data_IF_015451124703
#
_entry.id   IF_015451124703
#
_cell.length_a   1.000
_cell.length_b   1.000
_cell.length_c   1.000
_cell.angle_alpha   90.00
_cell.angle_beta   90.00
_cell.angle_gamma   90.00
#
_symmetry.space_group_name_H-M   'P 1'
#
loop_
_entity.id
_entity.type
_entity.pdbx_description
1 polymer ?
#
# COMPACT_ATOMS: atom_id res chain seq x y z
N UNK A 1 -51.39 -30.50 -15.16
CA UNK A 1 -50.04 -30.66 -14.76
C UNK A 1 -49.95 -29.50 -15.96
N UNK A 2 -49.53 -28.03 -15.18
CA UNK A 2 -49.26 -26.22 -15.56
C UNK A 2 -47.74 -26.93 -15.55
N UNK A 3 -46.54 -26.89 -16.05
CA UNK A 3 -45.39 -26.32 -15.64
C UNK A 3 -45.05 -24.92 -15.94
N UNK A 4 -44.98 -24.71 -14.19
CA UNK A 4 -44.16 -22.85 -14.45
C UNK A 4 -43.21 -23.06 -14.98
N UNK A 5 -42.73 -22.51 -16.35
CA UNK A 5 -41.62 -21.72 -16.56
C UNK A 5 -41.18 -20.78 -16.03
N UNK A 6 -40.31 -20.47 -15.23
CA UNK A 6 -39.56 -19.08 -14.69
C UNK A 6 -38.09 -19.11 -15.89
N UNK A 7 -38.84 -17.89 -16.05
CA UNK A 7 -37.93 -17.13 -17.28
C UNK A 7 -37.02 -16.64 -16.53
N UNK A 8 -35.54 -17.08 -15.95
CA UNK A 8 -34.12 -16.51 -15.83
C UNK A 8 -33.89 -15.34 -16.97
N UNK A 9 -34.25 -14.35 -16.84
CA UNK A 9 -33.74 -13.38 -17.56
C UNK A 9 -32.80 -12.53 -17.21
N UNK A 10 -31.46 -13.88 -17.96
CA UNK A 10 -29.88 -13.27 -17.62
C UNK A 10 -30.21 -11.52 -18.37
N UNK A 11 -29.65 -10.78 -17.59
CA UNK A 11 -29.20 -9.48 -18.41
C UNK A 11 -27.30 -9.81 -18.28
N UNK A 12 -27.16 -10.21 -19.44
CA UNK A 12 -25.66 -10.07 -20.05
C UNK A 12 -25.89 -8.51 -19.66
N UNK A 13 -25.10 -7.61 -19.38
CA UNK A 13 -24.59 -6.38 -19.04
C UNK A 13 -23.26 -6.81 -19.89
N UNK A 14 -23.04 -6.35 -21.07
CA UNK A 14 -21.54 -6.24 -22.24
C UNK A 14 -20.77 -5.40 -21.30
N UNK A 15 -19.77 -6.62 -20.61
CA UNK A 15 -18.49 -5.73 -20.27
C UNK A 15 -17.95 -6.13 -21.47
N UNK A 16 -17.82 -5.02 -22.23
CA UNK A 16 -16.11 -4.46 -22.89
C UNK A 16 -15.38 -5.51 -22.49
N UNK A 17 -14.99 -6.58 -22.83
CA UNK A 17 -13.71 -7.31 -22.32
C UNK A 17 -12.68 -6.47 -23.36
N UNK A 18 -12.31 -5.10 -22.99
CA UNK A 18 -10.95 -4.72 -23.95
C UNK A 18 -10.13 -5.64 -23.78
N UNK A 19 -9.72 -6.59 -25.24
CA UNK A 19 -8.75 -7.80 -25.28
C UNK A 19 -7.58 -6.85 -24.64
N UNK A 20 -7.07 -7.01 -23.31
CA UNK A 20 -5.43 -6.35 -23.16
C UNK A 20 -4.40 -6.71 -23.93
N UNK A 21 -4.01 -6.10 -24.82
CA UNK A 21 -3.17 -6.61 -25.81
C UNK A 21 -1.74 -6.01 -24.71
N UNK A 22 -0.73 -6.84 -24.69
CA UNK A 22 0.54 -6.75 -24.13
C UNK A 22 0.81 -7.21 -22.68
N UNK A 23 1.15 -8.70 -22.51
CA UNK A 23 1.26 -8.50 -20.94
C UNK A 23 2.22 -7.73 -20.68
N UNK A 24 1.98 -6.52 -19.83
CA UNK A 24 2.48 -5.56 -19.37
C UNK A 24 2.32 -6.72 -17.93
N UNK A 25 3.36 -7.38 -17.14
CA UNK A 25 4.06 -7.61 -15.94
C UNK A 25 3.38 -6.51 -14.53
N UNK A 26 1.92 -6.51 -14.66
CA UNK A 26 1.35 -6.03 -13.37
C UNK A 26 1.53 -7.15 -12.09
N UNK A 27 2.15 -6.80 -10.94
CA UNK A 27 1.85 -6.85 -9.75
C UNK A 27 2.17 -8.27 -8.85
N UNK A 28 3.51 -8.01 -8.71
CA UNK A 28 4.28 -9.14 -8.17
C UNK A 28 5.21 -8.22 -6.48
N UNK A 29 4.57 -7.18 -6.06
CA UNK A 29 4.95 -6.29 -4.98
C UNK A 29 4.98 -7.03 -3.49
N UNK A 30 6.26 -7.48 -3.04
CA UNK A 30 6.03 -7.70 -1.85
C UNK A 30 6.43 -6.92 -0.71
N UNK A 31 6.06 -6.98 0.68
CA UNK A 31 6.77 -6.15 1.80
C UNK A 31 7.69 -7.65 2.80
N UNK A 32 8.53 -7.19 3.43
CA UNK A 32 8.98 -7.96 4.55
C UNK A 32 9.61 -7.40 5.28
N UNK A 33 9.17 -7.69 6.50
CA UNK A 33 9.74 -7.05 7.55
C UNK A 33 10.28 -7.54 8.98
N UNK A 34 11.46 -7.55 9.36
CA UNK A 34 11.74 -8.12 10.37
C UNK A 34 12.47 -7.16 11.64
N UNK A 35 11.69 -7.98 12.88
CA UNK A 35 11.22 -7.04 13.98
C UNK A 35 12.51 -8.04 15.30
N UNK A 36 12.72 -7.21 16.74
CA UNK A 36 12.66 -7.86 17.63
C UNK A 36 13.83 -9.12 17.32
N UNK A 37 13.71 -10.34 18.02
CA UNK A 37 14.43 -11.47 17.86
C UNK A 37 15.05 -12.23 16.51
N UNK A 38 14.29 -11.43 15.19
CA UNK A 38 14.29 -11.68 13.81
C UNK A 38 15.81 -10.91 13.47
N UNK A 39 16.19 -9.89 14.06
CA UNK A 39 17.18 -8.99 14.53
C UNK A 39 18.38 -8.89 15.42
N UNK A 40 19.24 -7.94 15.53
CA UNK A 40 19.40 -7.92 17.11
C UNK A 40 19.42 -7.39 17.57
N UNK A 41 17.94 -6.88 17.66
CA UNK A 41 16.50 -6.24 18.80
C UNK A 41 16.67 -4.46 18.98
N UNK A 42 17.60 -4.53 18.21
CA UNK A 42 18.00 -2.48 18.35
C UNK A 42 17.85 -1.73 17.00
N UNK A 43 17.11 -2.64 16.00
CA UNK A 43 17.04 -2.15 14.85
C UNK A 43 15.93 -3.38 14.04
N UNK A 44 15.45 -2.65 13.13
CA UNK A 44 14.33 -3.01 12.35
C UNK A 44 14.96 -3.61 10.69
N UNK A 45 14.47 -4.46 10.17
CA UNK A 45 14.43 -4.37 8.45
C UNK A 45 13.62 -4.33 8.16
N UNK A 46 13.01 -3.11 6.74
CA UNK A 46 11.68 -3.16 5.80
C UNK A 46 12.57 -3.35 4.61
N UNK A 47 12.29 -4.61 3.77
CA UNK A 47 12.40 -4.93 2.49
C UNK A 47 11.26 -4.81 1.64
N UNK A 48 11.26 -4.14 0.62
CA UNK A 48 10.21 -4.45 -0.25
C UNK A 48 10.97 -4.81 -1.93
N UNK A 49 10.24 -6.01 -2.12
CA UNK A 49 10.28 -6.20 -4.06
C UNK A 49 8.94 -5.36 -4.75
N UNK A 50 9.73 -4.96 -5.32
CA UNK A 50 9.43 -3.64 -6.27
C UNK A 50 9.40 -4.28 -7.80
N UNK A 51 7.95 -4.07 -8.18
CA UNK A 51 7.45 -3.95 -9.52
C UNK A 51 7.30 -2.50 -10.34
N UNK A 52 8.22 -1.94 -11.30
CA UNK A 52 8.27 -0.89 -11.36
C UNK A 52 6.61 -0.48 -11.88
N UNK A 53 6.03 0.10 -10.73
CA UNK A 53 4.63 1.02 -11.78
C UNK A 53 4.56 1.96 -12.33
N UNK A 54 5.58 2.84 -12.46
CA UNK A 54 5.60 3.58 -13.18
C UNK A 54 6.79 3.45 -14.41
N UNK A 55 7.25 3.79 -15.59
CA UNK A 55 7.93 3.24 -16.67
C UNK A 55 9.00 4.83 -16.46
N UNK A 56 10.37 4.05 -16.66
CA UNK A 56 11.63 5.13 -16.30
C UNK A 56 12.60 4.57 -15.14
N UNK A 57 13.12 5.22 -15.52
CA UNK A 57 14.38 5.22 -14.55
C UNK A 57 14.64 5.13 -12.55
N UNK A 58 14.84 4.23 -12.28
CA UNK A 58 14.61 4.58 -10.62
C UNK A 58 15.96 5.42 -10.32
N UNK A 59 15.41 6.31 -8.90
CA UNK A 59 16.22 6.83 -9.02
C UNK A 59 15.96 7.27 -7.35
N UNK A 60 17.03 7.35 -6.56
CA UNK A 60 17.33 7.65 -4.64
C UNK A 60 16.98 9.41 -4.86
N UNK A 61 15.64 9.75 -3.97
CA UNK A 61 15.08 11.40 -3.84
C UNK A 61 15.58 11.28 -2.55
N UNK A 62 15.82 12.71 -2.26
CA UNK A 62 16.02 13.21 -0.76
C UNK A 62 14.60 14.56 -1.13
N UNK A 63 13.87 14.49 -0.12
CA UNK A 63 12.67 16.11 0.06
C UNK A 63 13.28 16.66 1.59
N UNK A 64 13.87 17.77 1.03
CA UNK A 64 14.27 18.34 2.52
C UNK A 64 12.97 19.01 3.22
N UNK A 65 13.25 19.09 4.69
CA UNK A 65 12.07 19.60 5.53
C UNK A 65 12.00 21.35 5.23
N UNK A 66 10.86 22.10 5.19
CA UNK A 66 10.36 22.68 4.55
C UNK A 66 10.47 23.08 2.93
N UNK A 67 10.29 21.85 2.23
CA UNK A 67 10.13 21.66 0.95
C UNK A 67 8.45 22.35 1.17
N UNK A 68 8.18 23.13 -0.15
CA UNK A 68 6.84 23.14 -0.66
C UNK A 68 5.80 22.76 -1.28
N UNK A 69 4.89 22.09 -1.56
CA UNK A 69 4.18 21.78 -2.90
C UNK A 69 2.60 21.74 -2.67
N UNK A 70 2.29 22.22 -3.77
CA UNK A 70 0.58 22.21 -4.34
C UNK A 70 0.33 20.76 -4.82
N UNK A 71 -1.19 20.57 -3.80
CA UNK A 71 -1.65 19.22 -4.54
C UNK A 71 -3.10 18.99 -4.36
N UNK A 72 -3.49 18.38 -5.23
CA UNK A 72 -5.35 18.00 -5.47
C UNK A 72 -5.81 17.51 -4.14
N UNK A 73 -6.73 17.77 -3.77
CA UNK A 73 -7.80 17.54 -2.53
C UNK A 73 -8.43 16.13 -3.03
N UNK A 74 -8.64 14.46 -2.50
CA UNK A 74 -8.74 13.57 -3.43
C UNK A 74 -9.92 13.68 -3.87
N UNK A 75 -11.02 14.02 -3.32
CA UNK A 75 -12.67 14.04 -3.69
C UNK A 75 -12.90 15.13 -4.51
N UNK A 76 -12.44 16.39 -4.14
CA UNK A 76 -13.25 17.47 -4.52
C UNK A 76 -12.05 18.27 -5.95
N UNK A 77 -10.64 17.21 -5.50
CA UNK A 77 -10.08 18.42 -6.95
C UNK A 77 -9.22 20.08 -6.30
N UNK A 78 -9.85 20.65 -5.30
CA UNK A 78 -9.49 21.81 -4.83
C UNK A 78 -7.82 21.84 -4.19
N UNK A 79 -6.87 22.59 -4.44
CA UNK A 79 -5.84 22.90 -4.28
C UNK A 79 -5.43 23.27 -3.00
N UNK A 80 -4.45 21.95 -2.27
CA UNK A 80 -3.88 21.92 -0.67
C UNK A 80 -2.82 22.61 -1.03
N UNK A 81 -1.97 23.12 0.10
CA UNK A 81 -0.50 23.53 0.35
C UNK A 81 -0.55 22.65 1.04
N UNK A 82 0.62 21.99 1.02
CA UNK A 82 1.57 21.16 1.89
C UNK A 82 2.96 21.73 2.15
N UNK A 83 3.50 21.76 3.48
CA UNK A 83 5.30 21.75 3.80
C UNK A 83 5.46 20.10 4.38
N UNK A 84 6.74 20.12 4.34
CA UNK A 84 7.34 18.45 4.68
C UNK A 84 7.73 19.44 6.20
N UNK A 85 7.41 18.40 7.01
CA UNK A 85 8.01 18.43 8.31
C UNK A 85 9.16 17.66 8.66
N UNK A 86 9.33 16.28 8.21
CA UNK A 86 10.12 15.40 8.63
C UNK A 86 10.86 15.50 7.13
N UNK A 87 11.95 15.21 6.98
CA UNK A 87 12.77 15.38 5.95
C UNK A 87 12.78 13.80 5.39
N UNK A 88 12.44 12.80 3.94
CA UNK A 88 12.44 11.95 3.76
C UNK A 88 13.72 11.57 2.74
N UNK A 89 13.81 10.01 2.48
CA UNK A 89 14.25 9.65 1.47
C UNK A 89 14.16 8.32 1.06
N UNK A 90 13.89 8.45 -0.52
CA UNK A 90 12.91 7.46 -0.94
C UNK A 90 13.35 6.97 -2.31
N UNK A 91 12.71 5.99 -3.40
CA UNK A 91 12.69 5.53 -4.38
C UNK A 91 11.65 6.01 -5.00
N UNK A 92 12.29 7.15 -6.33
CA UNK A 92 11.07 6.59 -7.28
C UNK A 92 11.64 6.95 -8.86
N UNK A 93 10.50 7.17 -9.55
CA UNK A 93 10.72 7.20 -10.58
C UNK A 93 11.63 8.60 -10.98
N UNK A 94 12.22 8.88 -12.02
CA UNK A 94 13.15 10.03 -12.08
C UNK A 94 12.09 11.51 -11.99
N UNK A 95 11.01 10.96 -12.73
CA UNK A 95 10.19 11.58 -13.75
C UNK A 95 8.89 12.35 -12.35
N UNK A 96 9.14 11.73 -11.12
CA UNK A 96 8.80 11.92 -9.85
C UNK A 96 9.63 12.42 -8.62
N UNK A 97 10.71 12.79 -9.22
CA UNK A 97 11.64 13.73 -8.28
C UNK A 97 11.13 15.06 -8.19
N UNK A 98 11.67 15.92 -7.16
CA UNK A 98 11.43 17.72 -7.13
C UNK A 98 12.12 17.49 -8.54
N UNK A 99 12.05 19.13 -9.19
CA UNK A 99 10.96 19.96 -8.26
C UNK A 99 9.44 19.15 -8.76
N UNK A 100 9.34 17.98 -8.94
CA UNK A 100 7.75 17.49 -8.87
C UNK A 100 7.12 16.37 -7.73
N UNK A 101 5.63 15.97 -7.73
CA UNK A 101 5.74 15.49 -6.73
C UNK A 101 5.95 14.14 -6.95
N UNK A 102 6.66 14.06 -5.20
CA UNK A 102 7.33 12.61 -5.17
C UNK A 102 6.37 11.40 -4.44
N UNK A 103 6.42 10.88 -5.79
CA UNK A 103 5.72 8.94 -5.53
C UNK A 103 6.88 8.00 -5.22
N UNK A 104 7.54 8.14 -3.94
CA UNK A 104 8.25 6.80 -3.64
C UNK A 104 7.42 6.08 -3.40
N UNK A 105 8.07 4.27 -3.60
CA UNK A 105 7.39 2.95 -3.57
C UNK A 105 8.42 2.26 -2.19
N UNK A 106 9.07 3.27 -1.56
CA UNK A 106 9.48 2.71 -0.16
C UNK A 106 10.68 4.09 0.20
N UNK A 107 10.44 4.35 1.25
CA UNK A 107 10.94 5.80 1.57
C UNK A 107 11.22 5.71 3.11
N UNK A 108 12.07 6.43 3.84
CA UNK A 108 12.29 6.44 5.25
C UNK A 108 12.41 8.17 5.71
N UNK A 109 11.64 8.40 6.76
CA UNK A 109 11.92 9.77 7.25
C UNK A 109 13.01 10.18 8.38
N UNK A 110 13.37 11.31 8.62
CA UNK A 110 14.31 11.61 10.06
C UNK A 110 13.62 11.71 11.05
N UNK A 111 12.57 10.85 11.72
CA UNK A 111 11.64 10.32 12.57
C UNK A 111 12.58 8.79 12.68
N UNK A 112 12.90 7.93 11.76
CA UNK A 112 12.91 6.93 11.58
C UNK A 112 12.32 6.16 11.51
N UNK A 113 11.54 6.37 10.55
CA UNK A 113 9.76 5.52 10.15
C UNK A 113 10.04 5.35 8.54
N UNK A 114 10.05 3.69 8.42
CA UNK A 114 10.04 3.54 7.02
C UNK A 114 8.39 3.36 6.72
N UNK A 115 8.57 3.44 5.36
CA UNK A 115 7.42 2.94 4.89
C UNK A 115 7.41 2.01 3.68
N UNK A 116 6.64 1.17 3.32
CA UNK A 116 6.52 0.48 1.90
C UNK A 116 5.00 -0.11 1.46
N UNK A 117 4.43 0.33 0.45
CA UNK A 117 3.60 0.07 -0.01
C UNK A 117 3.72 -1.84 -0.63
N UNK A 118 2.23 -2.15 -1.17
CA UNK A 118 2.17 -3.53 -1.97
C UNK A 118 0.38 -3.73 -2.67
N UNK A 119 0.12 -3.04 -3.69
CA UNK A 119 -0.85 -3.04 -4.36
C UNK A 119 -1.74 -3.97 -5.13
N UNK A 120 -2.86 -3.80 -4.63
CA UNK A 120 -3.56 -5.03 -5.47
C UNK A 120 -4.69 -4.37 -5.87
N UNK A 121 -5.46 -4.89 -7.18
CA UNK A 121 -6.77 -4.50 -7.50
C UNK A 121 -8.13 -4.72 -6.80
N UNK A 122 -8.31 -3.41 -6.51
CA UNK A 122 -9.60 -3.49 -5.65
C UNK A 122 -10.48 -2.29 -6.19
N UNK A 123 -12.26 -2.92 -6.17
CA UNK A 123 -12.79 -1.74 -6.57
C UNK A 123 -13.71 -1.00 -5.46
N UNK A 124 -13.37 -1.16 -4.43
CA UNK A 124 -13.50 -0.35 -3.49
C UNK A 124 -12.69 1.00 -3.21
N UNK A 125 -12.70 1.96 -4.09
CA UNK A 125 -11.77 3.07 -4.42
C UNK A 125 -12.22 4.32 -4.51
N UNK A 126 -11.75 5.62 -4.35
CA UNK A 126 -12.48 6.37 -4.97
C UNK A 126 -12.36 6.89 -6.46
N UNK A 127 -13.58 6.76 -7.18
CA UNK A 127 -13.82 6.89 -8.25
C UNK A 127 -13.61 7.91 -9.32
N UNK A 128 -13.17 9.05 -8.61
CA UNK A 128 -12.61 10.36 -8.65
C UNK A 128 -11.24 10.53 -9.43
N UNK A 129 -11.12 11.58 -10.69
CA UNK A 129 -9.82 11.33 -11.05
C UNK A 129 -8.81 12.63 -10.57
N UNK A 130 -9.40 12.21 -8.93
CA UNK A 130 -8.06 13.24 -7.83
C UNK A 130 -7.70 12.18 -6.93
N UNK A 131 -8.55 10.94 -6.67
CA UNK A 131 -7.90 9.73 -5.83
C UNK A 131 -6.37 10.10 -5.80
N UNK A 132 -6.22 9.58 -4.18
CA UNK A 132 -4.63 9.23 -4.34
C UNK A 132 -4.10 8.35 -4.38
N UNK A 133 -3.20 7.59 -4.50
CA UNK A 133 -2.29 6.68 -4.72
C UNK A 133 -1.84 6.09 -3.78
N UNK A 134 -1.12 4.97 -3.54
CA UNK A 134 -0.45 4.19 -2.42
C UNK A 134 0.56 5.60 -1.94
N UNK A 135 1.77 5.92 -3.05
CA UNK A 135 2.53 7.26 -3.05
C UNK A 135 2.14 8.54 -2.35
N UNK A 136 1.21 9.01 -2.64
CA UNK A 136 0.53 10.03 -1.96
C UNK A 136 0.42 10.21 -0.67
N UNK A 137 -0.73 8.43 -0.02
CA UNK A 137 -0.63 7.81 1.41
C UNK A 137 0.42 8.14 2.51
N UNK A 138 1.79 7.44 1.21
CA UNK A 138 2.95 7.50 2.56
C UNK A 138 3.66 8.35 2.38
N UNK A 139 3.82 9.35 0.86
CA UNK A 139 4.01 10.71 1.62
C UNK A 139 3.07 11.68 2.40
N UNK A 140 2.22 11.56 2.87
CA UNK A 140 1.53 12.18 3.66
C UNK A 140 1.93 11.88 4.77
N UNK A 141 2.05 11.04 4.75
CA UNK A 141 2.36 9.95 6.52
C UNK A 141 3.69 10.27 7.05
N UNK A 142 4.60 10.12 5.92
CA UNK A 142 6.31 10.30 6.51
C UNK A 142 6.83 11.71 6.80
N UNK A 143 5.98 12.62 5.56
CA UNK A 143 6.17 13.89 5.41
C UNK A 143 5.95 14.66 7.20
N UNK A 144 4.93 14.21 7.72
CA UNK A 144 4.74 13.96 9.17
C UNK A 144 4.73 13.99 10.50
N UNK A 145 4.71 12.36 9.99
CA UNK A 145 4.70 11.66 11.24
C UNK A 145 6.10 11.70 12.30
N UNK A 146 6.17 12.10 13.23
CA UNK A 146 7.06 12.11 14.73
C UNK A 146 7.18 10.76 15.04
N UNK A 147 6.35 9.73 15.34
CA UNK A 147 6.56 8.27 15.95
C UNK A 147 5.33 7.36 14.65
N UNK A 148 5.55 5.80 14.92
CA UNK A 148 4.92 4.84 14.13
C UNK A 148 3.43 5.27 14.29
N UNK A 149 3.03 5.52 15.77
CA UNK A 149 1.58 5.19 15.98
C UNK A 149 0.84 7.08 15.28
N UNK A 150 1.89 7.65 15.14
CA UNK A 150 0.54 9.05 14.49
C UNK A 150 1.13 8.92 12.92
N UNK A 151 2.11 7.79 12.32
CA UNK A 151 2.38 7.45 11.20
C UNK A 151 1.02 6.83 10.69
N UNK A 152 0.72 5.45 11.60
CA UNK A 152 -0.46 4.62 11.40
C UNK A 152 -1.85 5.63 11.44
N UNK A 153 -1.75 6.82 11.88
CA UNK A 153 -2.89 7.70 11.66
C UNK A 153 -3.25 8.41 11.37
N UNK A 154 -2.33 9.00 10.42
CA UNK A 154 -1.95 9.95 9.05
C UNK A 154 -2.61 9.23 8.31
N UNK A 155 -2.16 7.80 7.95
CA UNK A 155 -2.67 6.71 7.20
C UNK A 155 -4.21 6.75 6.99
N UNK A 156 -4.84 6.57 8.43
CA UNK A 156 -5.98 6.38 8.81
C UNK A 156 -6.86 8.47 7.95
N UNK A 157 -6.11 9.15 8.33
CA UNK A 157 -6.77 10.35 7.82
C UNK A 157 -7.23 9.88 6.45
N UNK A 158 -6.11 9.52 5.48
CA UNK A 158 -5.92 9.30 4.45
C UNK A 158 -7.56 8.71 3.78
N UNK A 159 -7.97 7.54 4.13
CA UNK A 159 -9.09 6.88 4.34
C UNK A 159 -10.33 7.74 4.65
N UNK A 160 -10.33 8.13 5.73
CA UNK A 160 -11.11 9.06 6.22
C UNK A 160 -11.26 10.63 4.96
N UNK A 161 -10.39 10.65 4.40
CA UNK A 161 -10.45 12.08 3.53
C UNK A 161 -11.49 11.12 2.23
N UNK A 162 -11.79 9.57 2.00
CA UNK A 162 -11.87 8.85 0.95
C UNK A 162 -11.07 9.00 -0.27
N UNK A 163 -9.46 9.10 0.22
CA UNK A 163 -8.56 9.51 -0.86
C UNK A 163 -8.29 8.00 -1.82
N UNK A 164 -7.98 6.88 -1.59
CA UNK A 164 -8.14 5.53 -1.90
C UNK A 164 -8.07 5.59 -3.75
N UNK A 165 -6.85 5.69 -4.16
CA UNK A 165 -7.15 5.19 -5.83
C UNK A 165 -7.40 3.14 -6.16
N UNK A 166 -6.75 2.96 -5.05
CA UNK A 166 -6.40 1.59 -5.00
C UNK A 166 -6.21 0.77 -3.44
N UNK A 167 -6.19 -0.41 -3.44
CA UNK A 167 -6.41 -1.03 -1.79
C UNK A 167 -4.90 -1.11 -1.61
N UNK A 168 -4.82 -0.60 -0.79
CA UNK A 168 -3.34 -0.87 0.28
C UNK A 168 -2.86 -2.14 1.17
N UNK A 169 -1.17 -2.39 0.94
CA UNK A 169 -0.95 -2.92 2.16
C UNK A 169 0.26 -2.67 2.61
N UNK A 170 0.02 -1.94 3.55
CA UNK A 170 1.50 -0.77 3.88
C UNK A 170 2.01 -1.36 4.88
N UNK A 171 3.41 -1.50 4.43
CA UNK A 171 4.64 -1.79 6.01
C UNK A 171 5.05 -0.86 6.19
N UNK A 172 4.74 -0.49 7.58
CA UNK A 172 5.33 0.92 8.46
C UNK A 172 6.61 0.00 9.54
N UNK A 173 7.59 1.18 9.43
CA UNK A 173 8.24 0.06 10.72
C UNK A 173 9.40 1.33 11.07
N UNK A 174 9.64 1.70 12.22
CA UNK A 174 10.55 1.91 12.99
C UNK A 174 11.29 0.89 13.70
N UNK A 175 12.57 1.73 14.64
CA UNK A 175 13.17 0.90 15.56
C UNK A 175 12.90 -0.52 16.20
N UNK A 176 11.61 -0.47 16.74
CA UNK A 176 11.19 -1.05 17.70
C UNK A 176 10.37 -2.28 17.65
N UNK A 177 9.27 -1.13 16.57
CA UNK A 177 8.33 -2.48 15.91
C UNK A 177 8.05 -1.62 14.62
N UNK A 178 6.84 -2.60 14.38
CA UNK A 178 6.26 -2.55 12.91
C UNK A 178 4.54 -2.53 12.72
N UNK A 179 3.61 -2.24 11.43
CA UNK A 179 2.64 -2.18 11.31
C UNK A 179 2.24 -2.95 10.47
N UNK A 180 1.21 -3.56 9.85
CA UNK A 180 0.84 -3.82 8.75
C UNK A 180 -0.81 -3.14 8.43
N UNK A 181 -0.48 -2.52 7.58
CA UNK A 181 -2.20 -1.19 7.37
C UNK A 181 -2.66 -2.16 6.34
N UNK A 182 -3.74 -2.39 6.17
CA UNK A 182 -4.40 -2.70 5.07
C UNK A 182 -5.77 -1.94 5.16
N UNK A 183 -5.82 -1.16 3.89
CA UNK A 183 -7.01 -0.30 3.87
C UNK A 183 -7.60 -0.20 2.00
N UNK A 184 -9.06 0.12 1.83
CA UNK A 184 -9.20 0.48 1.06
C UNK A 184 -9.97 2.06 1.49
N UNK A 185 -11.06 2.52 0.38
CA UNK A 185 -11.55 3.97 0.59
C UNK A 185 -12.61 4.00 1.94
N UNK A 186 -12.96 2.76 2.22
CA UNK A 186 -13.83 2.10 3.39
C UNK A 186 -13.29 1.63 4.78
N UNK A 187 -12.44 0.68 4.18
CA UNK A 187 -11.89 0.09 5.15
C UNK A 187 -10.55 0.12 5.93
N UNK A 188 -10.43 0.58 7.26
CA UNK A 188 -8.64 0.60 7.54
C UNK A 188 -8.51 -0.85 8.66
N UNK A 189 -7.77 -1.09 8.71
CA UNK A 189 -7.07 -2.05 9.57
C UNK A 189 -5.47 -2.57 9.71
N UNK A 190 -5.17 -2.34 11.09
CA UNK A 190 -4.23 -2.46 11.45
C UNK A 190 -3.76 -3.22 12.15
N UNK A 191 -2.96 -4.09 11.83
CA UNK A 191 -2.24 -5.23 12.73
C UNK A 191 -0.30 -4.43 13.43
N UNK A 192 -0.09 -4.30 14.68
CA UNK A 192 1.39 -4.39 15.04
C UNK A 192 1.69 -5.33 15.09
N UNK A 193 3.12 -5.49 14.96
CA UNK A 193 3.97 -6.09 15.28
C UNK A 193 5.25 -6.10 16.24
N UNK A 194 5.75 -7.06 16.90
CA UNK A 194 6.90 -5.89 18.04
C UNK A 194 8.35 -6.99 17.95
N UNK A 195 7.73 -8.80 17.12
CA UNK A 195 8.47 -9.52 17.41
C UNK A 195 8.61 -10.59 15.74
N UNK A 196 9.35 -10.73 15.44
CA UNK A 196 9.54 -12.05 14.13
C UNK A 196 10.09 -11.23 12.95
N UNK A 197 9.32 -12.50 11.83
CA UNK A 197 9.40 -11.97 10.76
C UNK A 197 7.86 -12.46 10.00
N UNK A 198 8.01 -11.06 9.22
CA UNK A 198 6.43 -11.34 8.24
C UNK A 198 7.09 -10.89 7.07
N UNK A 199 5.87 -11.29 6.06
CA UNK A 199 6.37 -11.42 4.74
C UNK A 199 4.47 -11.57 4.33
N UNK A 200 4.35 -10.38 3.04
CA UNK A 200 2.94 -10.18 2.58
C UNK A 200 3.27 -9.92 1.03
N UNK A 201 2.72 -10.33 0.33
CA UNK A 201 2.39 -10.39 -1.56
C UNK A 201 1.13 -8.84 -1.08
N UNK A 202 1.27 -8.25 -2.51
CA UNK A 202 0.63 -7.30 -2.44
C UNK A 202 -0.97 -7.53 -1.95
N UNK A 203 -1.59 -9.02 -2.19
CA UNK A 203 -2.89 -9.26 -1.77
C UNK A 203 -3.50 -8.86 -0.27
N UNK A 204 -3.96 -8.12 0.59
CA UNK A 204 -4.49 -7.80 1.71
C UNK A 204 -5.09 -9.01 2.48
N UNK A 205 -4.53 -9.78 3.31
CA UNK A 205 -5.45 -10.66 3.85
C UNK A 205 -6.64 -10.37 4.70
N UNK A 206 -6.34 -9.37 5.73
CA UNK A 206 -7.84 -9.61 6.20
C UNK A 206 -8.55 -8.64 5.57
N UNK A 207 -8.29 -7.85 4.41
CA UNK A 207 -9.02 -6.90 3.80
C UNK A 207 -9.79 -7.82 2.58
N UNK A 208 -9.47 -8.29 2.29
CA UNK A 208 -9.81 -9.36 1.48
C UNK A 208 -11.17 -10.36 1.72
N UNK A 209 -10.74 -10.50 3.41
CA UNK A 209 -12.16 -11.25 3.96
C UNK A 209 -13.19 -10.13 4.46
N UNK A 210 -13.08 -8.86 4.48
CA UNK A 210 -14.18 -7.95 4.42
C UNK A 210 -15.43 -7.49 3.20
N UNK A 211 -14.21 -7.87 1.98
CA UNK A 211 -14.88 -7.71 0.54
C UNK A 211 -15.87 -9.19 0.24
N UNK A 212 -17.09 -9.00 -0.20
CA UNK A 212 -18.01 -10.21 -0.61
C UNK A 212 -17.50 -10.77 -1.55
N UNK A 213 -17.06 -10.59 -2.47
CA UNK A 213 -16.47 -11.35 -3.30
C UNK A 213 -15.36 -11.97 -3.80
N UNK A 214 -14.30 -11.09 -3.13
CA UNK A 214 -12.82 -11.30 -3.29
C UNK A 214 -12.38 -12.79 -2.51
N UNK A 215 -12.97 -13.62 -1.72
CA UNK A 215 -12.98 -14.65 -0.79
C UNK A 215 -12.63 -15.60 -2.14
N UNK A 216 -13.36 -15.46 -3.38
CA UNK A 216 -13.70 -16.27 -4.02
C UNK A 216 -12.72 -16.20 -5.14
N UNK A 217 -11.80 -15.76 -5.19
CA UNK A 217 -11.12 -15.34 -6.29
C UNK A 217 -9.80 -15.67 -5.90
N UNK A 218 -9.79 -16.19 -4.62
CA UNK A 218 -8.16 -17.00 -3.93
C UNK A 218 -8.39 -18.48 -3.16
N UNK A 219 -6.82 -18.71 -3.28
CA UNK A 219 -6.75 -20.27 -3.24
C UNK A 219 -7.35 -20.82 -1.83
N UNK A 220 -7.97 -21.68 -1.61
CA UNK A 220 -8.11 -22.24 -0.32
C UNK A 220 -6.71 -21.83 0.68
N UNK A 221 -5.43 -22.19 0.29
CA UNK A 221 -4.45 -22.04 0.92
C UNK A 221 -3.40 -20.52 1.07
N UNK A 222 -4.66 -19.61 0.68
CA UNK A 222 -4.45 -17.62 0.99
C UNK A 222 -4.39 -17.89 2.02
N UNK A 223 -5.40 -17.92 2.76
CA UNK A 223 -5.71 -17.48 4.84
C UNK A 223 -4.63 -18.75 5.00
N UNK A 224 -3.69 -18.95 5.08
CA UNK A 224 -3.24 -20.07 5.63
C UNK A 224 -1.83 -19.37 6.25
N UNK A 225 -1.46 -19.53 7.52
CA UNK A 225 -0.53 -18.79 8.04
C UNK A 225 0.40 -20.08 8.01
N UNK A 226 1.76 -20.18 7.59
CA UNK A 226 2.96 -21.03 7.47
C UNK A 226 3.60 -20.41 8.54
N UNK A 227 4.05 -20.69 9.89
CA UNK A 227 5.35 -20.28 10.67
C UNK A 227 6.51 -21.89 10.41
N UNK A 228 7.50 -21.20 10.06
CA UNK A 228 8.40 -22.36 10.31
C UNK A 228 9.51 -21.97 11.19
N UNK A 229 10.17 -22.59 11.89
CA UNK A 229 12.04 -22.30 12.32
C UNK A 229 12.42 -21.95 11.62
N UNK A 230 13.27 -21.03 11.32
CA UNK A 230 14.45 -21.25 10.39
C UNK A 230 15.88 -20.25 11.16
N UNK A 231 16.78 -21.42 11.32
CA UNK A 231 18.00 -20.92 11.26
C UNK A 231 18.46 -20.17 10.47
N UNK A 232 20.15 -19.96 10.78
CA UNK A 232 20.69 -18.55 10.02
C UNK A 232 21.55 -19.79 8.95
N UNK A 233 20.98 -19.32 7.72
CA UNK A 233 21.67 -20.34 6.47
C UNK A 233 20.34 -21.34 6.23
N UNK A 234 19.45 -21.58 6.33
CA UNK A 234 18.38 -22.17 5.99
C UNK A 234 17.49 -21.71 5.16
N UNK A 235 17.69 -22.37 3.37
CA UNK A 235 16.93 -22.00 2.61
C UNK A 235 14.97 -22.71 3.15
N UNK A 236 14.25 -21.05 3.03
CA UNK A 236 13.31 -21.05 3.59
C UNK A 236 12.31 -21.19 1.79
#
# INVERSE_FOLDING_TARGET
>A
MKVIAIAFVFIIAEMNFVAISESVSYAECKNVMALGSATAGNYSLLLKVRDPARPGYQVLCIVPKGYEYDYHSPWLGYKMHFVVEHKFIGTTTLGDAPPNIVKAGMMINDAGIAFSDADTLCHIVNPTKHAWDDFDWMRYSAQSADDLNEAVSLLHDVVRMHAPSVAENIFVVNASMGAIVEADAINFNVRFIEDGVEAQSNYPKVLWKKHLIYPVFVSPSFYSNKSILAEKGDRI
#
